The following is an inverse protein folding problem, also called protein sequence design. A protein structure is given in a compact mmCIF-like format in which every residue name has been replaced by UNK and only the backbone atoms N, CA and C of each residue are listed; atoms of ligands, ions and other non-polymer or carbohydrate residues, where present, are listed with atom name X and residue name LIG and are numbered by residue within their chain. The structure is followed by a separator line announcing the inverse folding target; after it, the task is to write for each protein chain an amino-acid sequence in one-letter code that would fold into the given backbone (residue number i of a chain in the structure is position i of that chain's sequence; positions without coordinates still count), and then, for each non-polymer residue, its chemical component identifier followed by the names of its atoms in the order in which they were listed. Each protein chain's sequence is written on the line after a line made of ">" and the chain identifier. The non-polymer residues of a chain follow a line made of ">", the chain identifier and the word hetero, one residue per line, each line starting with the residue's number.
data_IF_858308866384
#
_entry.id   IF_858308866384
#
_cell.length_a   1.000
_cell.length_b   1.000
_cell.length_c   1.000
_cell.angle_alpha   90.00
_cell.angle_beta   90.00
_cell.angle_gamma   90.00
#
_symmetry.space_group_name_H-M   'P 1'
#
loop_
_entity.id
_entity.type
_entity.pdbx_description
1 polymer ?
#
# COMPACT_ATOMS: atom_id res chain seq x y z
N UNK A 1 6.14 13.65 19.07
CA UNK A 1 6.02 12.27 19.01
C UNK A 1 5.42 11.99 17.69
N UNK A 2 6.20 11.27 16.94
CA UNK A 2 5.87 10.21 15.66
C UNK A 2 5.12 9.14 16.20
N UNK A 3 3.69 9.18 15.32
CA UNK A 3 2.69 8.08 15.29
C UNK A 3 3.82 7.07 14.95
N UNK A 4 3.21 5.83 15.85
CA UNK A 4 3.62 4.13 15.20
C UNK A 4 2.64 4.00 15.03
N UNK A 5 2.82 2.99 13.63
CA UNK A 5 2.11 2.59 12.65
C UNK A 5 2.23 0.88 12.89
N UNK A 6 1.22 0.27 13.61
CA UNK A 6 1.05 -1.30 13.11
C UNK A 6 -0.10 -2.21 12.80
N UNK A 7 0.22 -2.80 12.27
CA UNK A 7 -1.37 -3.96 11.92
C UNK A 7 -0.90 -4.88 11.72
N UNK A 8 -1.59 -5.76 11.98
CA UNK A 8 -1.52 -7.61 11.85
C UNK A 8 0.29 -7.64 12.14
N UNK A 9 0.46 -7.98 13.32
CA UNK A 9 1.51 -7.50 13.34
C UNK A 9 2.94 -7.31 12.39
N UNK A 10 2.68 -5.78 11.69
CA UNK A 10 3.62 -5.56 10.76
C UNK A 10 3.79 -4.08 10.67
N UNK A 11 5.24 -3.42 10.68
CA UNK A 11 5.69 -2.53 11.11
C UNK A 11 5.38 -1.48 10.28
N UNK A 12 5.08 -0.33 10.78
CA UNK A 12 4.65 0.64 9.38
C UNK A 12 3.26 0.19 9.11
N UNK A 13 2.56 -0.47 9.11
CA UNK A 13 1.12 -0.71 8.81
C UNK A 13 -0.04 0.09 9.47
N UNK A 14 -0.56 0.92 8.35
CA UNK A 14 -1.25 1.66 8.39
C UNK A 14 -3.29 0.73 8.95
N UNK A 15 -3.19 -0.03 7.16
CA UNK A 15 -4.17 -0.55 7.37
C UNK A 15 -3.85 -1.56 6.09
N UNK A 16 -5.14 -2.75 6.29
CA UNK A 16 -5.00 -4.06 5.17
C UNK A 16 -6.71 -4.26 5.00
N UNK A 17 -6.98 -4.59 3.64
CA UNK A 17 -7.93 -4.96 3.40
C UNK A 17 -8.04 -5.52 2.17
N UNK A 18 -9.14 -6.53 1.63
CA UNK A 18 -9.01 -7.08 0.49
C UNK A 18 -9.58 -5.95 -0.68
N UNK A 19 -8.78 -5.83 -1.49
CA UNK A 19 -9.66 -5.37 -2.95
C UNK A 19 -10.55 -5.84 -3.25
N UNK A 20 -11.40 -4.91 -3.82
CA UNK A 20 -12.75 -5.36 -3.63
C UNK A 20 -13.06 -5.57 -5.72
N UNK A 21 -11.80 -5.15 -6.31
CA UNK A 21 -11.79 -5.48 -8.09
C UNK A 21 -11.25 -6.08 -8.27
N UNK A 22 -9.84 -6.52 -7.70
CA UNK A 22 -9.22 -7.63 -8.02
C UNK A 22 -9.25 -9.00 -6.85
N UNK A 23 -9.60 -9.08 -5.38
CA UNK A 23 -9.66 -9.79 -4.73
C UNK A 23 -8.74 -10.15 -3.91
N UNK A 24 -7.21 -9.60 -4.24
CA UNK A 24 -6.32 -9.22 -3.51
C UNK A 24 -5.95 -8.67 -2.20
N UNK A 25 -5.53 -9.12 -1.43
CA UNK A 25 -5.05 -8.16 -0.52
C UNK A 25 -3.59 -6.84 -0.68
N UNK A 26 -4.35 -5.67 -0.28
CA UNK A 26 -3.72 -4.56 -0.36
C UNK A 26 -3.55 -3.86 0.49
N UNK A 27 -2.20 -3.38 1.33
CA UNK A 27 -1.77 -2.80 2.50
C UNK A 27 -1.56 -1.55 2.22
N UNK A 28 -1.86 -0.81 3.11
CA UNK A 28 -1.26 1.38 3.50
C UNK A 28 -0.26 1.34 4.32
N UNK A 29 1.35 1.38 4.36
CA UNK A 29 2.25 1.59 5.10
C UNK A 29 2.61 2.82 5.22
N UNK A 30 3.47 3.50 6.50
CA UNK A 30 4.31 4.54 6.31
C UNK A 30 5.80 3.86 6.19
N UNK A 31 6.23 4.26 5.10
CA UNK A 31 7.75 3.63 4.26
C UNK A 31 8.71 3.72 5.04
N UNK A 32 9.03 4.60 5.82
CA UNK A 32 10.54 4.53 6.61
C UNK A 32 10.26 3.79 8.25
N UNK A 33 8.63 3.23 8.56
CA UNK A 33 8.42 2.75 9.87
C UNK A 33 8.49 0.80 9.61
N UNK A 34 7.95 0.51 7.82
CA UNK A 34 7.92 -0.52 7.57
C UNK A 34 9.37 -1.23 6.57
N UNK A 35 10.43 0.02 6.70
CA UNK A 35 11.65 -0.23 6.58
C UNK A 35 11.50 -0.25 4.65
N UNK A 36 11.02 0.30 3.48
CA UNK A 36 10.73 1.16 2.73
C UNK A 36 11.26 1.79 2.27
N UNK A 37 11.69 2.54 0.89
CA UNK A 37 12.29 3.40 0.74
C UNK A 37 11.45 4.59 0.88
N UNK A 38 11.64 5.66 1.58
CA UNK A 38 10.73 7.04 1.05
C UNK A 38 11.17 7.89 0.21
N UNK A 39 11.75 7.26 -0.70
CA UNK A 39 12.58 8.69 -1.40
C UNK A 39 11.34 9.18 -2.43
N UNK A 40 9.85 8.46 -3.32
CA UNK A 40 8.79 8.83 -3.54
C UNK A 40 7.70 9.19 -2.78
N UNK A 41 7.96 9.37 -1.46
CA UNK A 41 6.80 9.37 -0.49
C UNK A 41 6.71 8.79 0.55
N UNK A 42 6.83 9.19 1.94
CA UNK A 42 6.24 8.77 2.81
C UNK A 42 5.06 7.41 3.48
N UNK A 43 3.82 7.31 2.62
CA UNK A 43 3.00 6.70 2.38
C UNK A 43 3.14 5.51 1.61
N UNK A 44 3.23 4.26 1.18
CA UNK A 44 3.33 3.46 0.11
C UNK A 44 2.10 2.69 0.08
N UNK A 45 1.59 2.44 -0.87
CA UNK A 45 0.65 1.28 -1.08
C UNK A 45 1.00 -0.15 -1.40
N UNK A 46 1.09 -0.66 -1.19
CA UNK A 46 1.80 -2.44 -1.25
C UNK A 46 0.83 -3.20 -1.49
N UNK A 47 0.80 -4.37 -2.93
CA UNK A 47 -0.04 -5.23 -2.97
C UNK A 47 0.43 -6.78 -2.73
N UNK A 48 0.13 -7.26 -1.54
CA UNK A 48 0.86 -8.43 -0.56
C UNK A 48 0.78 -9.43 -1.62
N UNK A 49 0.18 -9.79 -2.99
CA UNK A 49 0.04 -10.82 -3.42
C UNK A 49 1.59 -10.66 -4.76
N UNK A 50 1.50 -9.46 -4.96
CA UNK A 50 2.24 -9.31 -6.14
C UNK A 50 3.84 -8.61 -5.67
N UNK A 51 3.77 -8.23 -4.51
CA UNK A 51 4.86 -7.53 -3.68
C UNK A 51 5.41 -6.23 -4.26
N UNK A 52 4.44 -5.86 -5.22
CA UNK A 52 4.18 -4.33 -5.67
C UNK A 52 4.22 -2.65 -5.18
N UNK A 53 4.69 -2.08 -4.91
CA UNK A 53 4.65 -0.97 -3.94
C UNK A 53 4.78 -0.05 -4.98
N UNK A 54 4.14 1.35 -4.52
CA UNK A 54 3.95 2.76 -5.13
C UNK A 54 3.72 3.66 -3.78
N UNK A 55 4.75 4.59 -3.94
CA UNK A 55 4.86 5.62 -2.86
C UNK A 55 4.22 6.87 -3.74
N UNK A 56 3.39 7.26 -2.15
CA UNK A 56 2.71 8.31 -2.16
C UNK A 56 3.21 9.71 -1.27
N UNK A 57 2.77 11.15 -1.65
CA UNK A 57 3.03 12.10 -0.77
C UNK A 57 2.21 12.46 0.84
N UNK A 58 1.52 11.92 0.24
CA UNK A 58 0.12 12.08 1.21
C UNK A 58 -0.43 10.95 1.79
N UNK A 59 -0.81 10.75 2.74
CA UNK A 59 -1.99 9.24 3.32
C UNK A 59 -3.14 9.64 2.64
N UNK A 60 -3.50 10.77 2.66
CA UNK A 60 -5.20 11.10 1.60
C UNK A 60 -5.04 10.01 0.41
N UNK A 61 -3.56 10.85 0.15
CA UNK A 61 -3.52 10.23 -1.77
C UNK A 61 -3.19 8.45 -1.64
N UNK A 62 -2.54 8.33 -0.79
CA UNK A 62 -2.45 6.60 -0.63
C UNK A 62 -3.59 5.99 -0.33
N UNK A 63 -4.61 6.87 0.24
CA UNK A 63 -5.80 6.26 0.74
C UNK A 63 -6.78 5.67 -0.61
N UNK A 64 -6.86 6.82 -1.16
CA UNK A 64 -7.49 6.90 -2.35
C UNK A 64 -6.80 5.63 -3.40
N UNK A 65 -5.77 5.86 -3.76
CA UNK A 65 -5.06 4.68 -4.65
C UNK A 65 -5.24 3.03 -4.06
N UNK A 66 -5.55 2.95 -2.87
CA UNK A 66 -5.93 2.02 -2.22
C UNK A 66 -6.86 0.94 -2.39
N UNK A 67 -7.93 1.76 -2.38
CA UNK A 67 -9.02 1.05 -3.14
C UNK A 67 -9.13 0.06 -4.49
N UNK A 68 -8.03 0.06 -5.71
CA UNK A 68 -8.11 -0.01 -6.65
C UNK A 68 -6.77 -0.11 -7.56
N UNK A 69 -6.23 -1.60 -6.85
CA UNK A 69 -4.41 -1.92 -7.20
C UNK A 69 -4.32 -2.03 -8.68
N UNK A 70 -4.94 -2.05 -9.42
CA UNK A 70 -5.11 -2.03 -11.02
C UNK A 70 -4.26 -0.65 -11.55
N UNK A 71 -4.16 0.23 -10.91
CA UNK A 71 -4.26 1.75 -11.23
C UNK A 71 -2.52 1.74 -10.83
N UNK A 72 -1.95 1.16 -10.03
CA UNK A 72 -0.26 1.25 -9.68
C UNK A 72 0.10 -0.50 -9.92
N UNK A 73 -0.79 -1.35 -9.57
CA UNK A 73 0.02 -3.02 -9.53
C UNK A 73 0.09 -3.01 -10.78
N UNK A 74 1.21 -3.69 -11.64
CA UNK A 74 0.65 -3.85 -13.36
C UNK A 74 0.64 -5.84 -13.17
N UNK A 75 0.71 -6.67 -12.61
CA UNK A 75 0.30 -7.97 -12.63
C UNK A 75 -1.11 -7.48 -12.36
N UNK A 76 -1.61 -6.91 -11.35
CA UNK A 76 -3.35 -6.87 -10.96
C UNK A 76 -4.30 -5.98 -12.28
N UNK A 77 -3.32 -5.62 -13.11
CA UNK A 77 -3.69 -5.01 -14.17
C UNK A 77 -4.03 -5.97 -15.28
N UNK A 78 -3.22 -6.58 -15.56
CA UNK A 78 -2.69 -7.42 -16.49
C UNK A 78 -3.72 -8.68 -16.39
N UNK A 79 -3.71 -9.03 -15.14
CA UNK A 79 -4.66 -10.14 -14.53
C UNK A 79 -6.37 -9.77 -14.74
N UNK A 80 -6.70 -8.43 -15.01
CA UNK A 80 -8.63 -8.38 -15.05
C UNK A 80 -8.76 -7.68 -16.59
N UNK A 81 -7.47 -7.91 -17.51
CA UNK A 81 -7.70 -7.29 -19.05
C UNK A 81 -8.10 -9.11 -19.37
#
# INVERSE_FOLDING_TARGET
>A
MTKVYEHNDLAGCVEQRRSRTTGHMVGLYHAEQAGMDPDSGAWATVCEEHASICNHSTLAHARAHLGDPTMWCEPCRDEQA
#
